data_IF_458385583015
#
_entry.id   IF_458385583015
#
_cell.length_a   1.000
_cell.length_b   1.000
_cell.length_c   1.000
_cell.angle_alpha   90.00
_cell.angle_beta   90.00
_cell.angle_gamma   90.00
#
_symmetry.space_group_name_H-M   'P 1'
#
loop_
_entity.id
_entity.type
_entity.pdbx_description
1 polymer ?
#
# COMPACT_ATOMS: atom_id res chain seq x y z
N UNK A 1 8.58 23.23 35.67
CA UNK A 1 7.21 23.10 35.03
C UNK A 1 7.45 21.08 34.14
N UNK A 2 6.39 21.16 34.67
CA UNK A 2 6.45 19.03 33.81
C UNK A 2 6.86 19.38 32.17
N UNK A 3 7.16 18.68 31.78
CA UNK A 3 7.30 18.08 30.49
C UNK A 3 6.99 17.06 29.90
N UNK A 4 6.49 16.31 29.38
CA UNK A 4 5.62 15.20 28.48
C UNK A 4 6.30 15.11 27.13
N UNK A 5 7.48 13.82 27.12
CA UNK A 5 8.26 13.79 25.84
C UNK A 5 7.86 13.07 25.23
N UNK A 6 7.06 12.81 23.63
CA UNK A 6 6.83 11.87 22.87
C UNK A 6 7.76 10.99 21.99
N UNK A 7 7.94 9.57 21.99
CA UNK A 7 9.12 8.45 21.45
C UNK A 7 8.51 8.53 20.40
N UNK A 8 7.41 8.62 19.41
CA UNK A 8 7.14 8.67 18.21
C UNK A 8 7.46 9.83 17.22
N UNK A 9 7.07 10.92 18.02
CA UNK A 9 7.44 12.15 16.94
C UNK A 9 8.66 12.96 17.47
N UNK A 10 9.31 12.28 18.63
CA UNK A 10 10.65 12.82 19.03
C UNK A 10 10.60 14.35 19.60
N UNK A 11 9.46 14.77 19.86
CA UNK A 11 9.24 16.36 20.44
C UNK A 11 8.89 16.03 21.54
N UNK A 12 8.99 17.16 22.66
CA UNK A 12 8.32 17.70 23.93
C UNK A 12 7.24 18.58 23.50
N UNK A 13 6.20 18.20 24.80
CA UNK A 13 5.19 19.25 25.12
C UNK A 13 5.11 19.62 26.51
N UNK A 14 5.05 20.99 26.15
CA UNK A 14 4.37 21.74 27.89
C UNK A 14 3.31 21.67 28.39
N UNK A 15 2.73 21.07 27.95
CA UNK A 15 1.03 20.81 28.74
C UNK A 15 0.88 19.22 28.25
N UNK A 16 0.45 18.62 29.51
CA UNK A 16 -0.30 17.22 29.10
C UNK A 16 -1.43 17.00 28.67
N UNK A 17 -2.41 17.80 28.51
CA UNK A 17 -3.45 17.89 27.90
C UNK A 17 -3.27 17.79 26.53
N UNK A 18 -2.25 18.47 26.09
CA UNK A 18 -1.53 19.00 24.68
C UNK A 18 -1.06 17.25 23.70
N UNK A 19 -0.47 16.63 25.39
CA UNK A 19 -0.01 15.53 24.58
C UNK A 19 -0.65 14.66 25.02
N UNK A 20 -1.79 14.87 25.53
CA UNK A 20 -3.13 13.52 26.02
C UNK A 20 -3.54 13.70 23.87
N UNK A 21 -3.98 14.79 23.47
CA UNK A 21 -4.49 14.63 22.73
C UNK A 21 -4.04 14.31 21.44
N UNK A 22 -2.11 14.69 21.36
CA UNK A 22 -1.15 14.16 20.45
C UNK A 22 -1.10 12.90 20.40
N UNK A 23 -1.31 12.46 21.44
CA UNK A 23 -1.14 10.56 21.65
C UNK A 23 -2.46 10.03 20.66
N UNK A 24 -3.66 10.40 21.28
CA UNK A 24 -4.78 9.88 20.49
C UNK A 24 -4.91 10.31 19.03
N UNK A 25 -4.79 11.28 18.61
CA UNK A 25 -4.51 11.29 17.23
C UNK A 25 -3.60 10.56 16.20
N UNK A 26 -2.70 10.51 16.90
CA UNK A 26 -1.42 9.81 16.21
C UNK A 26 -2.05 7.63 16.51
N UNK A 27 -2.78 8.08 17.55
CA UNK A 27 -3.34 6.10 17.50
C UNK A 27 -4.11 5.76 16.76
N UNK A 28 -5.35 7.17 16.17
CA UNK A 28 -6.26 6.97 15.58
C UNK A 28 -5.97 6.74 13.74
N UNK A 29 -4.55 7.68 13.71
CA UNK A 29 -3.76 7.41 12.11
C UNK A 29 -3.34 6.50 11.76
N UNK A 30 -2.68 5.64 13.12
CA UNK A 30 -1.77 4.68 12.83
C UNK A 30 -3.06 3.18 12.10
N UNK A 31 -4.39 3.27 13.43
CA UNK A 31 -5.06 2.36 13.36
C UNK A 31 -5.64 2.32 11.63
N UNK A 32 -6.02 3.63 10.90
CA UNK A 32 -6.51 3.80 9.99
C UNK A 32 -5.44 3.49 8.67
N UNK A 33 -4.23 3.79 8.86
CA UNK A 33 -3.50 3.27 7.65
C UNK A 33 -2.63 1.93 8.22
N UNK A 34 -2.97 1.33 8.70
CA UNK A 34 -2.89 -0.54 9.30
C UNK A 34 -4.02 -1.33 8.56
N UNK A 35 -4.77 -0.49 9.02
CA UNK A 35 -6.50 -0.93 8.52
C UNK A 35 -6.52 -1.33 6.84
N UNK A 36 -6.28 -0.04 6.26
CA UNK A 36 -6.55 0.12 4.89
C UNK A 36 -5.21 -0.59 4.18
N UNK A 37 -4.42 -0.78 4.66
CA UNK A 37 -2.82 -1.50 4.07
C UNK A 37 -3.32 -2.80 4.16
N UNK A 38 -3.52 -3.52 4.95
CA UNK A 38 -3.65 -5.01 5.56
C UNK A 38 -5.27 -5.62 4.40
N UNK A 39 -6.10 -4.84 4.50
CA UNK A 39 -7.43 -5.24 3.82
C UNK A 39 -6.83 -5.44 2.37
N UNK A 40 -5.99 -4.33 1.55
CA UNK A 40 -6.27 -4.41 0.52
C UNK A 40 -4.86 -5.80 0.17
N UNK A 41 -4.24 -5.85 1.03
CA UNK A 41 -3.26 -6.86 0.62
C UNK A 41 -3.50 -8.10 0.32
N UNK A 42 -4.44 -8.22 1.47
CA UNK A 42 -5.23 -9.69 1.27
C UNK A 42 -6.14 -10.42 0.39
N UNK A 43 -6.80 -9.04 -0.14
CA UNK A 43 -8.08 -9.53 -1.21
C UNK A 43 -7.45 -10.11 -2.90
N UNK A 44 -6.25 -9.70 -3.13
CA UNK A 44 -5.42 -9.97 -4.44
C UNK A 44 -5.20 -10.69 -4.54
N UNK A 45 -5.65 -11.51 -5.64
CA UNK A 45 -5.20 -13.17 -5.87
C UNK A 45 -3.72 -13.12 -6.16
N UNK A 46 -2.97 -14.27 -5.42
CA UNK A 46 -1.26 -14.45 -5.84
C UNK A 46 -1.47 -16.32 -6.90
N UNK A 47 -2.45 -16.43 -6.54
CA UNK A 47 -2.28 -17.93 -7.17
C UNK A 47 -2.09 -18.15 -9.07
N UNK A 48 -2.68 -16.75 -9.51
CA UNK A 48 -2.59 -16.72 -11.06
C UNK A 48 -2.75 -15.68 -11.39
N UNK A 49 -1.89 -15.18 -12.63
CA UNK A 49 -2.42 -13.81 -13.39
C UNK A 49 -3.98 -13.48 -14.03
N UNK A 50 -4.59 -12.38 -13.27
CA UNK A 50 -5.70 -12.15 -13.82
C UNK A 50 -5.59 -11.61 -15.09
N UNK A 51 -6.88 -12.74 -16.08
CA UNK A 51 -7.06 -12.04 -17.72
C UNK A 51 -6.85 -10.68 -18.00
N UNK A 52 -6.48 -10.05 -18.45
CA UNK A 52 -6.07 -8.32 -19.19
C UNK A 52 -6.09 -8.65 -20.70
N UNK A 53 -6.67 -7.23 -21.67
CA UNK A 53 -5.80 -6.78 -22.51
C UNK A 53 -4.72 -5.80 -22.29
N UNK A 54 -3.64 -6.30 -22.96
CA UNK A 54 -2.69 -5.65 -22.78
C UNK A 54 -2.91 -4.03 -23.82
N UNK A 55 -4.08 -4.13 -24.53
CA UNK A 55 -4.22 -2.58 -25.43
C UNK A 55 -4.69 -1.90 -24.59
N UNK A 56 -5.57 -2.24 -23.93
CA UNK A 56 -6.15 -1.50 -22.73
C UNK A 56 -5.49 -0.86 -22.05
N UNK A 57 -4.20 -1.82 -21.45
CA UNK A 57 -3.49 -0.94 -20.00
C UNK A 57 -2.73 0.55 -20.99
N UNK A 58 -2.36 1.58 -20.27
CA UNK A 58 -1.26 2.61 -20.40
C UNK A 58 -0.12 1.67 -20.40
N UNK A 59 0.76 2.37 -21.23
CA UNK A 59 2.22 2.03 -21.53
C UNK A 59 2.76 2.09 -20.29
N UNK A 60 2.72 2.74 -19.27
CA UNK A 60 3.20 2.74 -17.83
C UNK A 60 2.86 1.66 -17.35
N UNK A 61 1.71 0.86 -17.66
CA UNK A 61 1.32 -0.03 -16.91
C UNK A 61 1.74 -1.59 -17.26
N UNK A 62 1.72 -1.46 -18.61
CA UNK A 62 2.56 -2.84 -19.57
C UNK A 62 3.99 -2.60 -18.99
N UNK A 63 4.79 -1.94 -19.08
CA UNK A 63 6.21 -1.75 -19.06
C UNK A 63 6.26 -2.41 -17.53
N UNK A 64 5.64 -2.18 -16.60
CA UNK A 64 5.61 -2.03 -15.09
C UNK A 64 5.52 -4.08 -15.07
N UNK A 65 4.04 -4.65 -15.68
CA UNK A 65 4.13 -5.91 -15.67
C UNK A 65 5.30 -6.49 -16.46
N UNK A 66 5.65 -5.96 -17.44
CA UNK A 66 6.88 -6.53 -18.24
C UNK A 66 7.89 -7.25 -17.23
N UNK A 67 8.57 -6.04 -16.25
CA UNK A 67 9.42 -5.90 -15.21
C UNK A 67 9.11 -6.78 -14.31
N UNK A 68 8.05 -7.34 -13.92
CA UNK A 68 7.70 -8.02 -12.71
C UNK A 68 7.88 -9.65 -13.65
N UNK A 69 7.34 -9.68 -14.87
CA UNK A 69 7.35 -11.11 -15.64
C UNK A 69 9.39 -11.22 -15.27
N UNK A 70 9.98 -10.43 -15.93
CA UNK A 70 11.45 -10.37 -15.86
C UNK A 70 11.99 -11.01 -14.41
N UNK A 71 11.52 -10.25 -13.68
CA UNK A 71 12.06 -10.44 -12.26
C UNK A 71 11.37 -11.56 -11.29
N UNK A 72 10.02 -12.32 -12.12
CA UNK A 72 9.24 -13.28 -11.18
C UNK A 72 10.40 -14.85 -12.13
N UNK A 73 10.78 -14.66 -13.24
CA UNK A 73 11.80 -15.53 -13.98
C UNK A 73 13.04 -15.24 -13.64
N UNK A 74 13.80 -14.70 -12.84
CA UNK A 74 15.01 -14.45 -11.94
C UNK A 74 15.24 -14.91 -10.58
N UNK A 75 13.93 -14.74 -10.29
CA UNK A 75 13.93 -14.72 -8.32
C UNK A 75 13.25 -15.75 -7.80
N UNK A 76 12.40 -16.37 -8.93
CA UNK A 76 11.40 -17.98 -8.68
C UNK A 76 10.37 -17.45 -7.17
N UNK A 77 10.31 -16.26 -7.19
CA UNK A 77 9.27 -16.16 -6.31
C UNK A 77 7.56 -15.48 -7.32
N UNK A 78 7.56 -16.81 -7.28
CA UNK A 78 6.00 -16.60 -8.50
C UNK A 78 4.57 -15.95 -7.87
N UNK A 79 4.49 -16.56 -6.31
CA UNK A 79 3.16 -15.83 -5.52
C UNK A 79 3.37 -14.20 -5.29
N UNK A 80 4.91 -13.83 -5.07
CA UNK A 80 5.08 -11.94 -5.11
C UNK A 80 4.37 -11.50 -5.95
N UNK A 81 5.32 -11.87 -7.13
CA UNK A 81 4.98 -11.34 -8.73
C UNK A 81 4.13 -11.10 -9.07
N UNK A 82 2.69 -12.75 -8.83
CA UNK A 82 1.87 -12.84 -9.49
C UNK A 82 0.86 -11.73 -8.73
N UNK A 83 1.05 -11.03 -7.38
CA UNK A 83 0.40 -10.83 -6.49
C UNK A 83 0.83 -9.08 -7.19
N UNK A 84 1.79 -8.65 -7.45
CA UNK A 84 2.29 -7.35 -8.17
C UNK A 84 1.90 -7.21 -9.83
N UNK A 85 1.84 -8.17 -10.42
CA UNK A 85 1.00 -7.60 -11.21
C UNK A 85 -0.38 -7.81 -10.92
N UNK A 86 -0.86 -8.69 -10.58
CA UNK A 86 -2.49 -8.55 -10.19
C UNK A 86 -3.26 -6.92 -9.87
N UNK A 87 -2.43 -6.38 -8.74
CA UNK A 87 -2.32 -5.15 -8.55
C UNK A 87 -2.13 -3.66 -9.35
N UNK A 88 -1.30 -3.95 -10.58
CA UNK A 88 -1.59 -3.33 -11.27
C UNK A 88 -2.75 -3.27 -11.86
N UNK A 89 -3.08 -4.23 -12.69
CA UNK A 89 -4.12 -4.96 -13.41
C UNK A 89 -5.28 -4.33 -12.78
N UNK A 90 -5.80 -4.52 -11.31
CA UNK A 90 -6.67 -4.10 -10.96
C UNK A 90 -6.96 -2.69 -10.62
N UNK A 91 -6.12 -1.83 -10.52
CA UNK A 91 -5.84 -0.65 -10.48
C UNK A 91 -5.83 0.27 -12.09
N UNK A 92 -5.48 -0.33 -12.81
CA UNK A 92 -6.03 -0.14 -14.48
C UNK A 92 -7.19 -0.19 -14.72
N UNK A 93 -8.07 -1.02 -14.45
CA UNK A 93 -9.32 -1.62 -14.47
C UNK A 93 -10.29 -0.56 -13.76
N UNK A 94 -9.95 0.03 -12.45
CA UNK A 94 -10.40 0.67 -11.89
C UNK A 94 -10.49 2.09 -12.34
N UNK A 95 -9.20 2.80 -12.95
CA UNK A 95 -9.13 3.81 -13.61
C UNK A 95 -9.91 4.31 -14.95
N UNK A 96 -10.52 2.74 -15.67
CA UNK A 96 -10.83 2.72 -17.11
C UNK A 96 -12.43 3.39 -16.54
N UNK A 97 -12.59 2.01 -15.60
CA UNK A 97 -13.80 2.70 -15.03
C UNK A 97 -14.50 3.70 -14.21
N UNK A 98 -13.86 4.51 -14.21
CA UNK A 98 -13.82 5.90 -13.58
C UNK A 98 -13.78 6.99 -14.99
N UNK A 99 -13.48 6.51 -16.11
CA UNK A 99 -13.54 7.54 -17.05
C UNK A 99 -15.22 7.05 -17.90
#
# INVERSE_FOLDING_TARGET
>A
MKRYYCTKCKRYHYRGKIYKRHKEFKEEKNEKNNNSRSKERNLIPNEKILKFDANKLRPIARRQIRRFLNKMNKTNRIKFYTREINRVIIHEQQNYMKK
#
